data_IF_214737975195
#
_entry.id   IF_214737975195
#
_cell.length_a   1.000
_cell.length_b   1.000
_cell.length_c   1.000
_cell.angle_alpha   90.00
_cell.angle_beta   90.00
_cell.angle_gamma   90.00
#
_symmetry.space_group_name_H-M   'P 1'
#
loop_
_entity.id
_entity.type
_entity.pdbx_description
1 polymer ?
#
# COMPACT_ATOMS: atom_id res chain seq x y z
N UNK A 1 16.16 -7.66 -1.48
CA UNK A 1 15.69 -7.78 -0.62
C UNK A 1 14.97 -9.14 -0.51
N UNK A 2 14.83 -10.81 0.04
CA UNK A 2 14.14 -12.03 -0.76
C UNK A 2 12.70 -11.34 0.62
N UNK A 3 11.63 -11.58 -0.21
CA UNK A 3 10.23 -11.52 -0.16
C UNK A 3 9.67 -11.61 1.40
N UNK A 4 10.48 -12.84 1.56
CA UNK A 4 10.33 -12.90 3.53
C UNK A 4 10.99 -12.16 4.57
N UNK A 5 12.12 -11.30 3.74
CA UNK A 5 12.56 -10.12 4.52
C UNK A 5 11.96 -9.01 4.57
N UNK A 6 11.40 -8.46 3.52
CA UNK A 6 10.45 -7.39 3.21
C UNK A 6 9.00 -7.43 4.09
N UNK A 7 8.63 -8.60 3.89
CA UNK A 7 7.69 -9.00 4.90
C UNK A 7 7.66 -8.71 6.39
N UNK A 8 9.05 -9.35 7.05
CA UNK A 8 9.44 -9.02 8.37
C UNK A 8 9.49 -7.40 8.57
N UNK A 9 10.39 -6.64 7.67
CA UNK A 9 10.52 -5.33 8.07
C UNK A 9 9.41 -4.18 7.92
N UNK A 10 8.55 -5.17 6.91
CA UNK A 10 7.15 -4.50 6.66
C UNK A 10 6.30 -4.60 8.50
N UNK A 11 6.27 -5.58 8.72
CA UNK A 11 5.54 -5.96 9.84
C UNK A 11 5.85 -5.08 10.86
N UNK A 12 7.61 -5.31 11.10
CA UNK A 12 7.96 -4.50 12.24
C UNK A 12 7.62 -2.94 12.19
N UNK A 13 7.97 -2.55 11.16
CA UNK A 13 7.27 -1.03 11.04
C UNK A 13 6.40 -0.64 11.34
N UNK A 14 5.18 -2.11 10.46
CA UNK A 14 3.25 -1.03 10.69
C UNK A 14 3.05 -1.17 11.93
N UNK A 15 3.75 -2.02 12.89
CA UNK A 15 3.43 -2.47 14.46
C UNK A 15 4.36 -2.05 15.18
N UNK A 16 4.80 -0.93 14.86
CA UNK A 16 5.55 0.13 15.87
C UNK A 16 4.63 0.81 16.21
N UNK A 17 3.55 1.65 15.97
CA UNK A 17 2.68 2.97 16.53
C UNK A 17 1.41 1.78 16.42
N UNK A 18 0.98 0.43 16.15
CA UNK A 18 -0.09 0.20 16.07
C UNK A 18 0.03 -1.26 16.88
N UNK A 19 -1.32 -1.11 17.88
CA UNK A 19 -1.70 -2.55 18.20
C UNK A 19 -2.14 -4.23 17.33
N UNK A 20 -1.31 -4.68 17.42
CA UNK A 20 -1.32 -6.08 16.89
C UNK A 20 -2.53 -6.93 17.96
N UNK A 21 -3.57 -7.55 16.43
CA UNK A 21 -4.52 -8.56 17.01
C UNK A 21 -3.75 -9.81 17.55
N UNK A 22 -4.63 -11.00 17.95
CA UNK A 22 -3.93 -12.07 19.49
C UNK A 22 -3.60 -12.97 17.81
N UNK A 23 -4.23 -12.81 16.79
CA UNK A 23 -3.67 -13.47 15.75
C UNK A 23 -3.40 -13.10 14.47
N UNK A 24 -2.37 -13.28 13.94
CA UNK A 24 -1.71 -12.85 12.33
C UNK A 24 -1.69 -13.88 11.45
N UNK A 25 -2.40 -13.70 10.64
CA UNK A 25 -2.39 -14.64 9.26
C UNK A 25 -1.40 -14.37 8.17
N UNK A 26 -0.61 -14.62 7.67
CA UNK A 26 0.50 -14.23 6.53
C UNK A 26 0.17 -14.87 5.61
N UNK A 27 0.24 -14.37 4.05
CA UNK A 27 0.46 -14.85 3.15
C UNK A 27 1.16 -16.07 2.68
N UNK A 28 2.29 -15.68 3.49
CA UNK A 28 3.85 -16.50 3.44
C UNK A 28 4.60 -16.15 4.44
N UNK A 29 5.44 -16.89 4.60
CA UNK A 29 6.39 -17.20 5.38
C UNK A 29 7.04 -15.77 6.20
N UNK A 30 7.42 -14.69 6.66
CA UNK A 30 8.25 -14.05 7.34
C UNK A 30 9.92 -14.41 7.86
N UNK A 31 10.41 -13.53 7.10
CA UNK A 31 11.75 -13.51 8.04
C UNK A 31 11.29 -13.58 9.90
N UNK A 32 12.83 -14.03 10.85
CA UNK A 32 12.12 -14.18 12.14
C UNK A 32 10.84 -14.41 12.23
N UNK A 33 9.75 -14.90 12.00
CA UNK A 33 8.91 -14.91 12.38
C UNK A 33 8.40 -15.15 13.68
N UNK A 34 9.20 -15.99 14.53
CA UNK A 34 9.17 -16.64 15.88
C UNK A 34 9.49 -15.07 16.94
N UNK A 35 10.69 -14.20 16.40
CA UNK A 35 11.17 -13.17 17.07
C UNK A 35 10.21 -12.01 17.04
N UNK A 36 9.45 -11.93 15.31
CA UNK A 36 8.13 -11.01 15.33
C UNK A 36 7.29 -11.16 16.49
N UNK A 37 7.04 -12.67 16.50
CA UNK A 37 5.54 -12.81 17.61
C UNK A 37 5.66 -12.60 18.74
N UNK A 38 7.12 -12.94 19.47
CA UNK A 38 8.01 -12.25 20.95
C UNK A 38 7.61 -10.74 20.80
N UNK A 39 8.35 -10.16 20.08
CA UNK A 39 8.60 -8.44 19.98
C UNK A 39 6.92 -7.90 20.10
N UNK A 40 5.85 -8.04 19.43
CA UNK A 40 4.75 -7.94 19.12
C UNK A 40 3.72 -8.53 20.22
N UNK A 41 4.35 -9.72 21.01
CA UNK A 41 3.73 -10.20 22.15
C UNK A 41 4.14 -9.12 23.56
N UNK A 42 5.21 -8.58 23.65
CA UNK A 42 5.76 -7.76 24.65
C UNK A 42 5.36 -6.57 24.32
N UNK A 43 5.07 -5.78 23.33
CA UNK A 43 4.64 -4.82 23.10
C UNK A 43 3.15 -4.32 23.13
N UNK A 44 2.35 -5.54 23.05
CA UNK A 44 1.08 -5.49 22.77
C UNK A 44 0.32 -6.15 24.14
N UNK A 45 1.27 -6.35 25.05
CA UNK A 45 1.47 -7.32 26.71
C UNK A 45 0.08 -8.51 26.79
N UNK A 46 0.20 -9.08 25.77
CA UNK A 46 -0.40 -10.34 25.31
C UNK A 46 -0.22 -11.00 24.37
N UNK A 47 -0.13 -12.64 24.87
CA UNK A 47 0.53 -13.62 23.53
C UNK A 47 -0.26 -12.82 22.66
N UNK A 48 0.97 -12.91 21.09
CA UNK A 48 0.22 -12.86 19.94
C UNK A 48 0.67 -14.01 19.14
N UNK A 49 0.15 -14.05 17.75
CA UNK A 49 0.67 -15.84 17.29
C UNK A 49 0.49 -15.28 16.16
N UNK A 50 1.60 -15.47 15.26
CA UNK A 50 1.82 -15.24 13.70
C UNK A 50 1.68 -16.90 13.00
N UNK A 51 0.39 -16.87 11.92
CA UNK A 51 0.83 -17.82 11.45
C UNK A 51 0.40 -17.59 10.11
N UNK A 52 0.84 -19.34 8.70
CA UNK A 52 0.43 -19.09 7.54
C UNK A 52 -0.04 -20.57 7.41
N UNK A 53 -1.53 -20.04 7.07
CA UNK A 53 -2.53 -20.92 6.61
C UNK A 53 -2.18 -22.17 5.91
N UNK A 54 -2.54 -23.23 5.89
CA UNK A 54 -2.29 -23.77 4.44
C UNK A 54 -3.24 -24.34 3.90
N UNK A 55 -4.42 -24.73 4.61
CA UNK A 55 -5.66 -25.10 4.41
C UNK A 55 -6.79 -24.73 5.14
N UNK A 56 -7.84 -25.00 4.67
CA UNK A 56 -9.48 -24.37 5.32
C UNK A 56 -9.27 -23.33 5.30
N UNK A 57 -10.47 -22.45 5.93
CA UNK A 57 -11.10 -21.17 6.09
C UNK A 57 -10.36 -19.94 6.16
N UNK A 58 -9.02 -20.17 6.82
CA UNK A 58 -8.02 -19.29 7.40
C UNK A 58 -7.23 -19.16 5.91
N UNK A 59 -6.66 -20.11 5.40
CA UNK A 59 -6.24 -20.51 4.13
C UNK A 59 -6.85 -19.42 2.73
N UNK A 60 -8.10 -19.96 2.62
CA UNK A 60 -8.97 -19.14 1.99
C UNK A 60 -9.36 -17.35 1.88
N UNK A 61 -9.42 -17.42 3.41
CA UNK A 61 -8.91 -15.54 3.88
C UNK A 61 -7.78 -14.87 3.52
N UNK A 62 -6.45 -15.36 3.75
CA UNK A 62 -5.47 -14.77 3.05
C UNK A 62 -5.03 -14.83 1.60
N UNK A 63 -5.68 -15.90 1.06
CA UNK A 63 -5.71 -16.16 -0.59
C UNK A 63 -6.57 -14.97 -1.22
N UNK A 64 -7.85 -14.82 -0.69
CA UNK A 64 -8.60 -13.56 -0.76
C UNK A 64 -7.80 -12.11 -0.74
N UNK A 65 -7.34 -12.14 0.70
CA UNK A 65 -6.42 -10.93 0.68
C UNK A 65 -5.24 -10.56 0.20
N UNK A 66 -4.62 -11.57 -0.55
CA UNK A 66 -3.51 -11.83 -1.72
C UNK A 66 -3.99 -11.65 -2.98
N UNK A 67 -5.22 -12.08 -3.28
CA UNK A 67 -5.65 -11.73 -4.92
C UNK A 67 -6.55 -10.28 -4.66
N UNK A 68 -6.58 -10.06 -3.78
CA UNK A 68 -6.79 -8.21 -3.44
C UNK A 68 -6.28 -7.61 -3.68
N UNK A 69 -5.05 -7.81 -3.20
CA UNK A 69 -3.34 -7.12 -3.11
C UNK A 69 -3.11 -7.20 -4.70
N UNK A 70 -2.93 -8.57 -5.49
CA UNK A 70 -2.65 -8.10 -6.68
C UNK A 70 -3.67 -7.52 -7.71
N UNK A 71 -5.14 -7.17 -6.97
CA UNK A 71 -5.94 -6.36 -8.87
C UNK A 71 -5.52 -5.18 -8.22
N UNK A 72 -5.42 -4.65 -6.71
CA UNK A 72 -5.13 -3.07 -6.63
C UNK A 72 -4.14 -2.67 -7.05
N UNK A 73 -3.07 -3.95 -7.26
CA UNK A 73 -1.58 -3.46 -7.78
C UNK A 73 -1.83 -3.23 -8.97
N UNK A 74 -2.25 -4.00 -9.86
CA UNK A 74 -2.69 -4.25 -11.09
C UNK A 74 -3.55 -3.01 -11.49
N UNK A 75 -4.00 -2.35 -11.20
CA UNK A 75 -5.07 -1.32 -11.17
C UNK A 75 -4.13 -0.05 -10.67
N UNK A 76 -3.21 -0.02 -9.67
CA UNK A 76 -2.46 1.21 -9.41
C UNK A 76 -1.07 1.45 -10.18
N UNK A 77 -0.56 0.07 -11.45
CA UNK A 77 0.14 -0.16 -12.10
C UNK A 77 -0.50 0.24 -13.87
N UNK A 78 -2.02 0.23 -13.90
CA UNK A 78 -2.35 0.63 -15.12
C UNK A 78 -2.71 2.24 -14.85
N UNK A 79 -3.09 2.70 -13.97
CA UNK A 79 -3.40 4.35 -13.51
C UNK A 79 -2.30 4.93 -14.04
N UNK A 80 -0.59 4.52 -13.15
CA UNK A 80 -0.12 5.36 -13.60
C UNK A 80 1.01 4.88 -14.71
N UNK A 81 0.76 3.90 -15.64
CA UNK A 81 1.08 3.82 -17.12
C UNK A 81 0.09 4.77 -18.18
N UNK A 82 -1.51 5.01 -17.67
CA UNK A 82 -2.30 5.81 -18.31
C UNK A 82 -1.90 6.81 -17.86
N UNK A 83 -1.61 7.77 -17.09
CA UNK A 83 -1.29 9.24 -16.21
C UNK A 83 -0.20 9.41 -16.72
N UNK A 84 0.79 8.67 -17.09
CA UNK A 84 1.96 9.53 -17.42
C UNK A 84 2.47 8.99 -18.98
N UNK A 85 1.07 8.55 -19.94
CA UNK A 85 0.76 8.96 -21.20
C UNK A 85 0.02 9.88 -21.21
N UNK A 86 -0.96 10.66 -20.56
CA UNK A 86 -1.90 11.66 -20.79
C UNK A 86 -0.55 12.68 -20.72
N UNK A 87 0.27 13.11 -19.57
CA UNK A 87 0.81 13.47 -19.66
C UNK A 87 2.03 13.78 -20.40
N UNK A 88 2.34 12.80 -20.88
CA UNK A 88 3.09 13.07 -22.17
C UNK A 88 2.12 13.52 -23.29
N UNK A 89 1.31 13.42 -23.47
CA UNK A 89 0.50 14.17 -24.67
C UNK A 89 0.32 15.37 -24.43
N UNK A 90 0.00 15.97 -23.13
CA UNK A 90 -0.35 17.13 -22.70
C UNK A 90 1.07 17.67 -23.22
N UNK A 91 2.48 17.18 -23.05
CA UNK A 91 3.37 18.04 -23.31
C UNK A 91 3.49 18.66 -24.57
N UNK A 92 3.05 17.16 -25.55
CA UNK A 92 3.29 17.05 -26.69
C UNK A 92 2.31 17.86 -27.28
N UNK A 93 1.07 18.14 -26.65
CA UNK A 93 0.07 18.97 -27.39
C UNK A 93 0.29 20.88 -26.79
N UNK A 94 0.63 20.80 -26.23
CA UNK A 94 1.56 22.40 -25.82
C UNK A 94 2.67 22.59 -25.90
N UNK A 95 3.62 21.71 -26.78
CA UNK A 95 4.96 22.47 -27.04
C UNK A 95 6.16 22.43 -25.74
N UNK A 96 5.46 21.76 -25.09
CA UNK A 96 6.34 21.80 -23.85
C UNK A 96 7.88 20.55 -23.63
N UNK A 97 8.58 21.26 -23.31
CA UNK A 97 9.86 20.73 -23.20
C UNK A 97 9.78 19.59 -22.45
N UNK A 98 9.01 18.87 -21.49
CA UNK A 98 8.98 17.87 -20.81
C UNK A 98 7.32 17.79 -20.48
N UNK A 99 7.20 16.12 -19.62
CA UNK A 99 5.43 16.28 -18.95
C UNK A 99 5.63 16.89 -17.82
N UNK A 100 4.37 18.03 -17.50
CA UNK A 100 4.57 18.65 -16.00
C UNK A 100 4.14 17.34 -14.99
N UNK A 101 5.09 18.53 -13.57
CA UNK A 101 5.20 17.14 -12.71
C UNK A 101 4.03 18.13 -12.29
N UNK A 102 3.58 19.77 -12.12
CA UNK A 102 2.74 20.23 -11.08
C UNK A 102 1.85 20.75 -12.45
N UNK A 103 0.31 20.74 -11.79
CA UNK A 103 -0.50 21.30 -12.56
C UNK A 103 -1.05 22.17 -11.52
N UNK A 104 -1.46 23.52 -11.64
CA UNK A 104 -2.56 24.10 -10.90
C UNK A 104 -3.72 24.68 -12.15
N UNK A 105 -4.54 24.64 -11.62
CA UNK A 105 -6.03 24.96 -11.79
C UNK A 105 -6.69 25.93 -11.30
N UNK A 106 -6.36 27.41 -12.20
CA UNK A 106 -7.55 28.53 -11.48
C UNK A 106 -9.08 28.62 -12.26
N UNK A 107 -10.01 27.99 -11.40
CA UNK A 107 -11.42 29.10 -11.56
C UNK A 107 -11.65 29.65 -11.20
N UNK A 108 -12.24 31.05 -12.36
CA UNK A 108 -12.36 32.25 -12.09
C UNK A 108 -13.98 32.34 -12.29
N UNK A 109 -15.02 31.02 -11.77
CA UNK A 109 -16.40 31.45 -12.34
C UNK A 109 -16.75 31.75 -11.60
N UNK A 110 -16.66 32.49 -10.36
CA UNK A 110 -17.55 33.79 -9.78
C UNK A 110 -16.91 34.57 -9.26
N UNK A 111 -16.51 35.66 -10.14
CA UNK A 111 -15.90 37.32 -9.78
C UNK A 111 -17.33 38.09 -10.18
N UNK A 112 -18.55 37.44 -9.83
CA UNK A 112 -19.62 38.57 -9.33
C UNK A 112 -18.54 39.95 -8.70
N UNK A 113 -18.18 40.93 -9.39
CA UNK A 113 -17.60 41.96 -8.62
C UNK A 113 -18.30 42.84 -7.70
N UNK A 114 -17.70 43.10 -6.41
CA UNK A 114 -17.29 43.93 -6.16
C UNK A 114 -16.14 44.13 -4.82
N UNK A 115 -14.99 44.91 -4.59
CA UNK A 115 -13.88 45.22 -3.67
C UNK A 115 -12.61 44.84 -4.51
N UNK A 116 -12.52 46.00 -5.48
CA UNK A 116 -10.76 46.33 -5.17
C UNK A 116 -10.52 47.13 -4.16
#
# INVERSE_FOLDING_TARGET
LEPAEVLGSFLAQFYDDKLPARTLLLSQVAQEQELLAEALSTHAGRKITISVPQRGEKKDLTDHALQNAREALGRRLAETSTQARLLQGFAETFGLAKPPVRIEVYDNSHIMGTNA
#
